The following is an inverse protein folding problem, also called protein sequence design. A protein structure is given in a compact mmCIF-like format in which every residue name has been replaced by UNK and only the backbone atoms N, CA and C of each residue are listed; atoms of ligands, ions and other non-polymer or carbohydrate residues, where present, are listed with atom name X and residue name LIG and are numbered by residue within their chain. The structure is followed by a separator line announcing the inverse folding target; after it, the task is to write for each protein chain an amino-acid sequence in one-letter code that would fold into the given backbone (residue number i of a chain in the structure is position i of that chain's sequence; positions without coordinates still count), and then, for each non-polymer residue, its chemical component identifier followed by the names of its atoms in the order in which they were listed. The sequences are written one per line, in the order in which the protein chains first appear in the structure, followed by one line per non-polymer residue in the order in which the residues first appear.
data_IF_999401204157
#
_entry.id   IF_999401204157
#
_cell.length_a   1.000
_cell.length_b   1.000
_cell.length_c   1.000
_cell.angle_alpha   90.00
_cell.angle_beta   90.00
_cell.angle_gamma   90.00
#
_symmetry.space_group_name_H-M   'P 1'
#
loop_
_entity.id
_entity.type
_entity.pdbx_description
1 polymer ?
#
# COMPACT_ATOMS: atom_id res chain seq x y z
N UNK A 1 24.28 58.35 6.10
CA UNK A 1 23.09 57.33 6.68
C UNK A 1 22.37 58.00 6.80
N UNK A 2 21.26 57.85 6.51
CA UNK A 2 19.97 57.81 6.58
C UNK A 2 19.26 59.33 6.47
N UNK A 3 18.65 59.75 5.20
CA UNK A 3 17.46 61.26 5.17
C UNK A 3 16.13 60.39 4.86
N UNK A 4 15.12 60.79 6.16
CA UNK A 4 14.15 61.51 6.33
C UNK A 4 13.26 60.90 5.68
N UNK A 5 11.89 60.77 6.39
CA UNK A 5 10.62 60.21 6.63
C UNK A 5 10.00 61.25 6.26
N UNK A 6 9.31 61.06 5.15
CA UNK A 6 8.05 62.79 5.27
C UNK A 6 6.61 61.81 5.09
N UNK A 7 5.82 61.99 6.12
CA UNK A 7 5.11 61.57 5.75
C UNK A 7 3.93 63.07 5.32
N UNK A 8 2.87 62.30 3.98
CA UNK A 8 1.86 63.10 4.34
C UNK A 8 1.06 62.30 3.22
N UNK A 9 -0.26 61.68 3.34
CA UNK A 9 -2.05 62.49 3.28
C UNK A 9 -2.22 62.29 1.76
N UNK A 10 -2.67 61.64 1.35
CA UNK A 10 -4.48 61.64 0.74
C UNK A 10 -5.17 60.74 0.21
N UNK A 11 -6.53 60.57 0.70
CA UNK A 11 -7.77 60.85 0.18
C UNK A 11 -7.60 59.58 -1.00
N UNK A 12 -8.75 58.59 -0.39
CA UNK A 12 -9.58 57.81 -1.32
C UNK A 12 -10.73 58.44 -2.43
N UNK A 13 -10.67 58.07 -3.45
CA UNK A 13 -12.20 58.38 -4.27
C UNK A 13 -12.03 57.41 -5.58
N UNK A 14 -12.69 56.04 -5.78
CA UNK A 14 -13.22 55.05 -6.95
C UNK A 14 -13.12 56.61 -7.98
N UNK A 15 -12.54 55.44 -9.46
CA UNK A 15 -13.15 55.66 -10.71
C UNK A 15 -13.17 53.94 -11.08
N UNK A 16 -14.55 53.65 -11.92
CA UNK A 16 -15.16 52.63 -12.10
C UNK A 16 -14.71 52.58 -13.77
N UNK A 17 -13.72 51.08 -14.08
CA UNK A 17 -13.74 50.98 -15.39
C UNK A 17 -14.46 48.95 -15.33
N UNK A 18 -15.29 48.94 -15.51
CA UNK A 18 -15.97 47.74 -15.84
C UNK A 18 -16.21 47.18 -17.37
N UNK A 19 -15.60 45.71 -17.73
CA UNK A 19 -16.00 45.10 -18.56
C UNK A 19 -14.27 44.89 -19.67
N UNK A 20 -14.77 42.99 -20.09
CA UNK A 20 -15.36 42.36 -19.49
C UNK A 20 -14.63 41.65 -18.80
N UNK A 21 -15.54 40.54 -18.52
CA UNK A 21 -15.64 39.02 -17.78
C UNK A 21 -14.81 37.88 -19.08
N UNK A 22 -13.51 37.48 -18.79
CA UNK A 22 -13.33 36.28 -19.47
C UNK A 22 -12.60 35.50 -18.56
N UNK A 23 -13.60 34.57 -17.82
CA UNK A 23 -12.94 33.76 -16.51
C UNK A 23 -12.61 32.40 -17.47
N UNK A 24 -12.35 32.33 -18.26
CA UNK A 24 -12.16 30.76 -18.36
C UNK A 24 -11.55 29.91 -17.03
N UNK A 25 -12.79 30.26 -16.41
CA UNK A 25 -12.96 29.04 -15.52
C UNK A 25 -13.50 27.95 -15.98
N UNK A 26 -12.98 26.72 -16.88
CA UNK A 26 -13.46 25.88 -17.59
C UNK A 26 -12.97 24.98 -16.24
N UNK A 27 -13.99 24.49 -15.78
CA UNK A 27 -14.29 23.17 -14.98
C UNK A 27 -13.53 22.05 -15.35
N UNK A 28 -12.10 21.93 -14.75
CA UNK A 28 -11.31 20.80 -14.60
C UNK A 28 -12.53 20.69 -12.81
N UNK A 29 -13.71 20.60 -13.05
CA UNK A 29 -14.08 19.38 -12.11
C UNK A 29 -13.39 18.24 -11.78
N UNK A 30 -12.45 18.05 -11.76
CA UNK A 30 -11.97 16.85 -11.11
C UNK A 30 -12.75 16.12 -10.40
N UNK A 31 -13.82 15.09 -11.02
CA UNK A 31 -14.51 14.48 -10.63
C UNK A 31 -13.94 13.66 -9.40
N UNK A 32 -13.95 13.87 -7.82
CA UNK A 32 -12.98 12.80 -7.02
C UNK A 32 -13.92 11.60 -7.26
N UNK A 33 -13.76 10.65 -8.21
CA UNK A 33 -13.90 9.54 -8.07
C UNK A 33 -12.96 9.23 -6.66
N UNK A 34 -14.24 9.00 -5.62
CA UNK A 34 -13.89 8.82 -4.26
C UNK A 34 -13.57 7.28 -5.22
N UNK A 35 -12.56 6.27 -5.21
CA UNK A 35 -12.43 5.52 -5.02
C UNK A 35 -12.27 4.40 -3.71
N UNK A 36 -13.48 4.06 -3.64
CA UNK A 36 -13.87 3.20 -1.86
C UNK A 36 -12.46 2.07 -2.89
N UNK A 37 -11.32 2.31 -2.42
CA UNK A 37 -10.44 1.42 -1.91
C UNK A 37 -10.37 0.70 -0.77
N UNK A 38 -11.44 -0.15 -1.21
CA UNK A 38 -11.31 -1.24 -0.07
C UNK A 38 -10.75 -2.04 -0.12
N UNK A 39 -9.42 -2.03 0.37
CA UNK A 39 -8.48 -3.10 0.14
C UNK A 39 -9.36 -4.35 1.00
N UNK A 40 -9.55 -5.55 0.40
CA UNK A 40 -10.39 -6.79 0.46
C UNK A 40 -8.91 -7.52 1.57
N UNK A 41 -9.55 -7.39 2.62
CA UNK A 41 -8.69 -8.08 3.33
C UNK A 41 -9.08 -10.10 3.26
N UNK A 42 -8.02 -10.60 3.16
CA UNK A 42 -8.04 -12.04 3.23
C UNK A 42 -7.50 -12.74 4.62
N UNK A 43 -8.27 -13.05 5.71
CA UNK A 43 -7.80 -13.37 6.82
C UNK A 43 -7.67 -15.27 6.63
N UNK A 44 -6.43 -15.93 6.53
CA UNK A 44 -6.32 -17.30 6.41
C UNK A 44 -5.53 -18.16 7.41
N UNK A 45 -6.03 -18.84 8.20
CA UNK A 45 -5.43 -19.61 9.30
C UNK A 45 -4.62 -20.57 8.41
N UNK A 46 -3.12 -20.46 9.16
CA UNK A 46 -1.86 -21.43 9.09
C UNK A 46 -2.16 -23.11 8.91
N UNK A 47 -3.25 -22.98 9.96
CA UNK A 47 -3.57 -24.58 9.52
C UNK A 47 -4.44 -25.24 8.57
N UNK A 48 -5.05 -24.49 7.90
CA UNK A 48 -5.75 -24.44 6.71
C UNK A 48 -4.84 -25.00 5.41
N UNK A 49 -3.76 -24.29 5.48
CA UNK A 49 -3.63 -24.56 4.34
C UNK A 49 -2.34 -26.06 4.28
N UNK A 50 -2.34 -26.48 3.26
CA UNK A 50 -2.31 -27.72 2.60
C UNK A 50 -0.76 -27.72 1.99
N UNK A 51 0.34 -28.12 3.09
CA UNK A 51 1.93 -28.19 2.21
C UNK A 51 1.69 -29.06 1.41
N UNK A 52 3.36 -29.18 0.44
CA UNK A 52 3.20 -30.09 -0.15
C UNK A 52 4.62 -31.34 0.23
N UNK A 53 4.76 -32.28 -0.20
CA UNK A 53 5.86 -33.24 0.35
C UNK A 53 6.80 -32.67 1.07
N UNK A 54 7.11 -31.43 0.43
CA UNK A 54 8.50 -30.49 1.27
C UNK A 54 8.13 -30.04 2.44
N UNK A 55 7.19 -29.58 2.64
CA UNK A 55 6.33 -29.09 3.85
C UNK A 55 6.22 -26.87 3.17
N UNK A 56 6.32 -27.12 2.23
CA UNK A 56 6.24 -25.58 0.95
C UNK A 56 4.87 -25.51 0.63
N UNK A 57 4.37 -24.01 1.34
CA UNK A 57 2.78 -23.35 0.88
C UNK A 57 3.11 -22.66 0.08
N UNK A 58 2.49 -22.76 -1.37
CA UNK A 58 2.73 -21.35 -2.05
C UNK A 58 1.48 -19.92 -2.37
N UNK A 59 1.42 -19.05 -2.15
CA UNK A 59 0.33 -18.43 -2.05
C UNK A 59 0.60 -17.74 -3.00
N UNK A 60 -0.70 -17.15 -3.88
CA UNK A 60 -0.83 -16.33 -5.08
C UNK A 60 -2.10 -15.48 -4.69
N UNK A 61 -2.40 -14.53 -3.86
CA UNK A 61 -3.28 -13.55 -3.67
C UNK A 61 -3.89 -12.76 -4.96
N UNK A 62 -3.32 -12.19 -5.87
CA UNK A 62 -3.59 -11.09 -7.35
C UNK A 62 -3.39 -10.15 -6.72
N UNK A 63 -3.47 -8.91 -6.96
CA UNK A 63 -3.52 -7.69 -7.01
C UNK A 63 -4.46 -6.80 -6.05
N UNK A 64 -3.82 -6.58 -5.36
CA UNK A 64 -5.07 -5.48 -4.49
C UNK A 64 -5.88 -6.59 -3.15
N UNK A 65 -5.27 -7.52 -3.05
CA UNK A 65 -6.07 -7.95 -1.40
C UNK A 65 -4.68 -8.38 -0.28
N UNK A 66 -5.10 -7.86 0.59
CA UNK A 66 -3.78 -7.58 1.82
C UNK A 66 -4.36 -9.07 2.45
N UNK A 67 -3.72 -9.99 2.90
CA UNK A 67 -2.99 -11.49 3.16
C UNK A 67 -2.90 -11.38 4.64
N UNK A 68 -3.76 -11.48 5.61
CA UNK A 68 -3.53 -12.07 7.11
C UNK A 68 -3.83 -13.38 7.42
N UNK A 69 -2.38 -13.96 7.65
CA UNK A 69 -2.04 -15.29 8.67
C UNK A 69 -2.07 -15.40 9.88
N UNK A 70 -3.55 -16.30 10.15
CA UNK A 70 -3.08 -16.18 11.17
C UNK A 70 -2.67 -17.49 12.08
N UNK A 71 -1.20 -17.23 12.69
CA UNK A 71 -0.38 -18.33 12.97
C UNK A 71 -0.51 -19.11 14.01
N UNK A 72 -1.05 -19.99 14.32
CA UNK A 72 -1.07 -20.42 15.95
C UNK A 72 0.79 -20.77 16.25
N UNK A 73 1.40 -20.24 15.63
CA UNK A 73 3.27 -20.84 15.82
C UNK A 73 4.30 -20.12 15.56
N UNK A 74 4.87 -19.99 16.09
CA UNK A 74 6.33 -18.72 15.78
C UNK A 74 6.74 -18.99 14.26
N UNK A 75 7.23 -17.29 13.76
CA UNK A 75 7.63 -17.43 12.67
C UNK A 75 9.18 -17.33 12.89
N UNK A 76 9.88 -18.48 12.29
CA UNK A 76 11.21 -18.28 12.65
C UNK A 76 12.09 -17.06 11.74
N UNK A 77 12.11 -17.27 10.71
CA UNK A 77 12.49 -16.40 9.75
C UNK A 77 11.60 -15.82 8.52
N UNK A 78 12.07 -14.79 8.10
CA UNK A 78 11.12 -14.69 6.55
C UNK A 78 12.69 -13.38 5.58
N UNK A 79 12.17 -14.10 4.82
CA UNK A 79 13.15 -13.41 3.53
C UNK A 79 12.55 -13.09 2.01
N UNK A 80 13.49 -13.33 1.08
CA UNK A 80 13.22 -13.33 -0.44
C UNK A 80 13.32 -14.61 -0.71
N UNK A 81 12.75 -15.63 -1.07
CA UNK A 81 13.32 -17.38 -1.79
C UNK A 81 14.49 -16.71 -2.66
N UNK A 82 15.52 -17.31 -2.59
CA UNK A 82 16.31 -17.90 -3.69
C UNK A 82 15.89 -18.33 -4.94
N UNK A 83 16.74 -19.44 -6.08
CA UNK A 83 16.42 -19.81 -6.87
C UNK A 83 16.03 -21.45 -6.14
N UNK A 84 14.80 -21.46 -6.41
CA UNK A 84 13.93 -23.19 -5.60
C UNK A 84 12.79 -22.93 -6.28
N UNK A 85 12.55 -24.64 -6.80
CA UNK A 85 11.78 -25.38 -6.99
C UNK A 85 10.56 -25.97 -5.75
N UNK A 86 9.69 -26.00 -5.74
CA UNK A 86 8.89 -26.46 -5.08
C UNK A 86 8.96 -28.10 -5.19
N UNK A 87 8.53 -29.12 -3.86
CA UNK A 87 8.18 -30.61 -4.56
C UNK A 87 6.98 -30.74 -5.50
N UNK A 88 6.01 -29.73 -5.54
CA UNK A 88 4.94 -28.92 -6.00
C UNK A 88 5.03 -28.92 -7.61
N UNK A 89 6.74 -28.32 -7.86
CA UNK A 89 7.04 -28.16 -9.32
C UNK A 89 6.68 -26.92 -9.60
N UNK A 90 6.38 -26.22 -8.61
CA UNK A 90 6.64 -24.51 -8.39
C UNK A 90 7.32 -23.83 -8.45
N UNK A 91 8.12 -22.68 -9.39
CA UNK A 91 9.32 -21.60 -9.28
C UNK A 91 8.72 -20.51 -8.54
N UNK A 92 9.57 -20.59 -7.08
CA UNK A 92 9.25 -19.69 -5.85
C UNK A 92 10.31 -18.36 -6.08
N UNK A 93 11.55 -18.68 -6.85
CA UNK A 93 12.49 -17.67 -7.10
C UNK A 93 11.96 -16.66 -7.10
N UNK A 94 12.53 -15.28 -5.90
CA UNK A 94 12.02 -13.73 -5.82
C UNK A 94 10.53 -13.97 -4.96
N UNK A 95 10.25 -15.00 -4.58
CA UNK A 95 8.99 -14.62 -3.56
C UNK A 95 9.33 -14.46 -2.20
N UNK A 96 8.64 -13.26 -1.35
CA UNK A 96 8.26 -14.00 -0.02
C UNK A 96 8.39 -15.07 0.53
N UNK A 97 9.44 -15.50 1.47
CA UNK A 97 9.09 -16.88 2.05
C UNK A 97 9.18 -16.47 3.80
N UNK A 98 8.17 -17.56 4.39
CA UNK A 98 8.03 -17.18 5.68
C UNK A 98 8.23 -18.82 6.56
N UNK A 99 9.34 -19.01 7.26
CA UNK A 99 9.15 -20.01 7.62
C UNK A 99 9.14 -20.66 9.21
N UNK A 100 7.93 -20.92 9.67
CA UNK A 100 7.52 -21.59 10.96
C UNK A 100 8.05 -22.53 11.72
N UNK A 101 7.66 -22.80 12.76
CA UNK A 101 8.61 -23.63 13.95
C UNK A 101 8.30 -24.98 13.51
N UNK A 102 7.17 -25.60 12.85
CA UNK A 102 6.58 -26.45 12.54
C UNK A 102 7.35 -27.20 11.55
N UNK A 103 8.49 -26.36 10.60
CA UNK A 103 8.79 -26.86 9.00
C UNK A 103 8.26 -26.38 7.86
N UNK A 104 6.87 -25.97 7.94
CA UNK A 104 6.51 -25.21 7.48
C UNK A 104 7.01 -24.01 6.75
N UNK A 105 7.16 -24.08 5.47
CA UNK A 105 7.38 -22.76 4.60
C UNK A 105 6.05 -22.28 3.55
N UNK A 106 6.07 -20.60 3.80
CA UNK A 106 5.21 -20.14 3.16
C UNK A 106 6.28 -19.47 1.76
N UNK A 107 5.62 -19.57 0.81
CA UNK A 107 5.52 -18.33 -0.67
C UNK A 107 4.47 -17.46 -0.89
N UNK A 108 5.25 -16.43 -1.04
CA UNK A 108 3.79 -15.76 -1.58
C UNK A 108 4.94 -14.27 -2.33
N UNK A 109 3.61 -14.00 -3.09
CA UNK A 109 3.93 -13.00 -4.33
C UNK A 109 4.37 -11.68 -3.71
N UNK A 110 3.16 -11.00 -2.63
CA UNK A 110 2.76 -10.13 -1.75
C UNK A 110 2.94 -10.16 -0.21
N UNK A 111 3.57 -9.24 -0.11
CA UNK A 111 3.60 -9.49 1.41
C UNK A 111 2.68 -9.87 2.08
N UNK A 112 2.62 -10.33 3.46
CA UNK A 112 1.98 -11.20 4.19
C UNK A 112 1.87 -10.62 5.75
N UNK A 113 0.54 -10.09 6.21
CA UNK A 113 0.55 -9.91 7.78
C UNK A 113 0.50 -10.98 7.96
N UNK A 114 1.58 -11.20 8.91
CA UNK A 114 1.42 -12.64 10.31
C UNK A 114 1.19 -11.97 11.07
N UNK A 115 0.03 -12.98 12.40
CA UNK A 115 -0.58 -12.69 13.29
C UNK A 115 -0.06 -13.67 14.42
N UNK A 116 0.96 -14.20 15.13
CA UNK A 116 1.25 -14.63 15.84
C UNK A 116 0.01 -15.07 16.68
N UNK A 117 -0.49 -15.62 17.67
CA UNK A 117 -1.17 -16.34 18.56
C UNK A 117 -0.51 -16.76 20.02
N UNK A 118 -1.10 -15.19 20.76
CA UNK A 118 -0.38 -15.45 22.48
C UNK A 118 -0.49 -16.52 23.16
#
# INVERSE_FOLDING_TARGET
MSANIKDDTAVGAVKKNQGPLVSDDFFYSTFETSFDDKVDIVSLHLDDLLPDESGAVVLFAGECNEILLEAGELLVSSGVASSHVTASGVDVTGLNVYSFASGLTLYSEGEITIQTGM
#
